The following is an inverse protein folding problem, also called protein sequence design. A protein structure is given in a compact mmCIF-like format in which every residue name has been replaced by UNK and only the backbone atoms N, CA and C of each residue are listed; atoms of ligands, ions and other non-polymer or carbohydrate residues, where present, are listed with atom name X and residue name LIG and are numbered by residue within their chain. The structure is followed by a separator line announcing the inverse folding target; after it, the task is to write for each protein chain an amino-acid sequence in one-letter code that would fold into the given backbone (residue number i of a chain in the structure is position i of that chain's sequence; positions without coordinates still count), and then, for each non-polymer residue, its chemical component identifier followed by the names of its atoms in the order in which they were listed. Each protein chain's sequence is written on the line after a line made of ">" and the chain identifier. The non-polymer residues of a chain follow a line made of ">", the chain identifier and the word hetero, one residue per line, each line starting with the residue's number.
data_IF_195892331436
#
_entry.id   IF_195892331436
#
_cell.length_a   1.000
_cell.length_b   1.000
_cell.length_c   1.000
_cell.angle_alpha   90.00
_cell.angle_beta   90.00
_cell.angle_gamma   90.00
#
_symmetry.space_group_name_H-M   'P 1'
#
loop_
_entity.id
_entity.type
_entity.pdbx_description
1 polymer ?
#
# COMPACT_ATOMS: atom_id res chain seq x y z
N UNK A 1 0.91 -11.57 7.43
CA UNK A 1 1.33 -10.25 7.13
C UNK A 1 1.69 -10.01 6.05
N UNK A 2 1.94 -9.61 5.15
CA UNK A 2 2.69 -8.85 3.89
C UNK A 2 3.69 -7.62 4.17
N UNK A 3 4.48 -7.45 3.89
CA UNK A 3 5.40 -6.56 4.07
C UNK A 3 4.69 -4.84 3.47
N UNK A 4 4.04 -5.37 2.42
CA UNK A 4 2.96 -4.22 1.81
C UNK A 4 1.84 -3.87 2.99
N UNK A 5 1.33 -5.03 3.59
CA UNK A 5 0.18 -4.82 4.30
C UNK A 5 0.64 -4.06 5.80
N UNK A 6 1.98 -4.26 6.40
CA UNK A 6 2.87 -3.49 6.72
C UNK A 6 3.07 -1.81 6.67
N UNK A 7 3.42 -1.54 5.49
CA UNK A 7 3.75 -0.45 5.03
C UNK A 7 2.33 0.29 5.00
N UNK A 8 0.96 -0.16 3.97
CA UNK A 8 -0.09 0.57 4.51
C UNK A 8 -0.06 0.87 5.75
N UNK A 9 -0.34 0.09 6.25
CA UNK A 9 -0.77 1.14 8.23
C UNK A 9 0.08 1.65 8.85
N UNK A 10 1.64 2.31 8.36
CA UNK A 10 2.68 3.13 8.45
C UNK A 10 1.93 3.75 8.32
N UNK A 11 1.59 4.00 6.94
CA UNK A 11 1.21 5.13 6.15
C UNK A 11 -0.27 5.75 6.62
N UNK A 12 -1.22 5.00 7.51
CA UNK A 12 -1.92 5.43 8.16
C UNK A 12 -2.17 5.70 9.46
N UNK A 13 -0.91 5.39 10.01
CA UNK A 13 -0.58 6.01 11.16
C UNK A 13 0.05 7.27 10.73
N UNK A 14 0.60 7.81 9.76
CA UNK A 14 1.02 9.06 9.54
C UNK A 14 0.40 9.75 9.12
N UNK A 15 -1.09 9.30 8.88
CA UNK A 15 -2.14 10.29 8.84
C UNK A 15 -2.57 10.57 7.16
N UNK A 16 -2.17 9.60 6.40
CA UNK A 16 -1.85 9.71 4.85
C UNK A 16 -3.57 9.04 4.17
N UNK A 17 -4.45 9.99 3.81
CA UNK A 17 -5.92 9.67 3.19
C UNK A 17 -6.02 9.03 2.13
N UNK A 18 -5.41 9.80 1.09
CA UNK A 18 -5.37 9.13 -0.60
C UNK A 18 -3.63 8.83 -1.13
N UNK A 19 -3.71 7.65 -1.75
CA UNK A 19 -2.52 6.39 -1.85
C UNK A 19 -2.69 6.75 -3.59
N UNK A 20 -2.08 6.92 -4.59
CA UNK A 20 -1.70 6.69 -5.95
C UNK A 20 -1.17 5.89 -6.48
N UNK A 21 -1.21 4.92 -7.44
CA UNK A 21 -0.58 3.95 -7.52
C UNK A 21 -0.83 3.82 -9.50
N UNK A 22 0.28 3.20 -10.23
CA UNK A 22 0.06 2.86 -11.18
C UNK A 22 0.56 1.59 -11.07
N UNK A 23 -0.94 0.44 -11.94
CA UNK A 23 -0.39 -0.74 -11.86
C UNK A 23 0.85 -1.40 -12.95
N UNK A 24 1.89 -1.84 -12.24
CA UNK A 24 3.24 -2.88 -12.74
C UNK A 24 3.31 -3.89 -12.42
N UNK A 25 4.11 -4.76 -12.57
CA UNK A 25 4.13 -6.15 -12.30
C UNK A 25 4.68 -6.27 -10.90
N UNK A 26 5.83 -4.98 -10.72
CA UNK A 26 6.57 -4.87 -9.53
C UNK A 26 6.08 -4.41 -8.41
N UNK A 27 4.86 -3.77 -8.49
CA UNK A 27 4.08 -3.47 -7.38
C UNK A 27 2.70 -3.88 -7.44
N UNK A 28 2.06 -5.00 -7.95
CA UNK A 28 0.98 -5.58 -7.51
C UNK A 28 0.95 -6.02 -6.34
N UNK A 29 1.81 -6.84 -5.66
CA UNK A 29 1.42 -6.90 -4.06
C UNK A 29 1.33 -5.83 -3.43
N UNK A 30 1.56 -4.73 -3.51
CA UNK A 30 1.28 -3.44 -2.75
C UNK A 30 0.18 -2.94 -3.01
N UNK A 31 -0.22 -2.81 -4.47
CA UNK A 31 -1.74 -2.28 -4.81
C UNK A 31 -3.07 -3.57 -4.32
N UNK A 32 -2.92 -4.77 -4.00
CA UNK A 32 -3.37 -5.73 -3.48
C UNK A 32 -3.76 -4.87 -2.17
N UNK A 33 -2.79 -5.18 -1.58
CA UNK A 33 -2.68 -4.46 0.20
C UNK A 33 -3.52 -2.79 0.67
N UNK A 34 -3.49 -1.96 -1.11
CA UNK A 34 -4.52 -1.18 -1.13
C UNK A 34 -6.08 -1.66 -0.88
N UNK A 35 -6.77 -2.60 -0.91
CA UNK A 35 -7.93 -2.97 -1.07
C UNK A 35 -8.87 -2.88 0.07
#
# INVERSE_FOLDING_TARGET
>A
MKASDLFIKALENEGVEYIFGIPGEENLDLLDSMR
#
